data_IF_965694410478
#
_entry.id   IF_965694410478
#
_cell.length_a   1.000
_cell.length_b   1.000
_cell.length_c   1.000
_cell.angle_alpha   90.00
_cell.angle_beta   90.00
_cell.angle_gamma   90.00
#
_symmetry.space_group_name_H-M   'P 1'
#
loop_
_entity.id
_entity.type
_entity.pdbx_description
1 polymer ?
#
# COMPACT_ATOMS: atom_id res chain seq x y z
N UNK A 1 -16.39 5.37 1.31
CA UNK A 1 -14.85 4.46 1.90
C UNK A 1 -15.62 3.36 1.21
N UNK A 2 -16.58 2.62 2.85
CA UNK A 2 -17.21 1.47 2.65
C UNK A 2 -18.24 1.00 1.62
N UNK A 3 -18.89 1.84 1.13
CA UNK A 3 -19.85 1.16 0.09
C UNK A 3 -19.02 1.46 -1.69
N UNK A 4 -18.00 2.19 -1.96
CA UNK A 4 -16.96 1.95 -2.34
C UNK A 4 -16.73 0.53 -2.61
N UNK A 5 -15.80 0.10 -1.52
CA UNK A 5 -15.37 -0.89 -1.73
C UNK A 5 -16.14 -2.21 -1.49
N UNK A 6 -17.35 -2.09 -1.22
CA UNK A 6 -18.17 -3.16 -2.16
C UNK A 6 -18.73 -3.38 -3.73
N UNK A 7 -18.27 -2.50 -3.55
CA UNK A 7 -17.78 -2.66 -5.73
C UNK A 7 -17.04 -3.57 -5.97
N UNK A 8 -15.67 -3.49 -5.06
CA UNK A 8 -14.66 -4.51 -5.57
C UNK A 8 -14.81 -5.58 -5.07
N UNK A 9 -14.74 -6.99 -6.07
CA UNK A 9 -14.61 -8.09 -5.76
C UNK A 9 -14.09 -8.55 -4.81
N UNK A 10 -14.44 -9.74 -3.76
CA UNK A 10 -13.96 -10.15 -2.66
C UNK A 10 -12.77 -10.93 -3.43
N UNK A 11 -11.70 -10.88 -2.63
CA UNK A 11 -10.44 -11.83 -2.96
C UNK A 11 -8.95 -11.48 -2.27
N UNK A 12 -7.77 -11.45 -2.60
CA UNK A 12 -6.29 -11.24 -2.53
C UNK A 12 -5.58 -10.61 -3.78
N UNK A 13 -5.59 -9.30 -4.05
CA UNK A 13 -4.86 -8.71 -4.94
C UNK A 13 -3.36 -8.76 -4.61
N UNK A 14 -2.28 -8.71 -5.50
CA UNK A 14 -1.01 -8.78 -5.26
C UNK A 14 -0.68 -7.71 -6.59
N UNK A 15 0.19 -6.82 -5.92
CA UNK A 15 1.36 -5.69 -6.30
C UNK A 15 2.54 -5.92 -5.99
N UNK A 16 3.48 -5.40 -6.54
CA UNK A 16 5.05 -5.10 -6.00
C UNK A 16 5.57 -4.04 -7.02
N UNK A 17 6.51 -3.09 -6.47
CA UNK A 17 7.18 -2.24 -7.16
C UNK A 17 8.75 -2.56 -6.50
N UNK A 18 9.88 -1.88 -7.79
CA UNK A 18 11.35 -2.21 -7.39
C UNK A 18 12.09 -0.85 -7.49
N UNK A 19 12.55 -0.24 -6.50
CA UNK A 19 13.58 0.58 -5.94
C UNK A 19 14.90 0.17 -6.48
N UNK A 20 15.75 0.99 -7.39
CA UNK A 20 16.96 1.16 -7.88
C UNK A 20 18.34 0.63 -6.97
N UNK A 21 18.10 1.18 -5.36
CA UNK A 21 19.05 1.20 -4.55
C UNK A 21 18.34 2.06 -3.42
N UNK A 22 19.33 2.20 -2.53
CA UNK A 22 18.80 3.22 -1.46
C UNK A 22 19.93 4.34 -1.29
N UNK A 23 20.57 4.25 -2.25
CA UNK A 23 21.69 5.68 -2.45
C UNK A 23 23.12 5.27 -1.35
N UNK A 24 22.71 4.09 -0.77
CA UNK A 24 23.98 3.48 -0.28
C UNK A 24 24.89 2.71 -0.47
N UNK A 25 23.74 1.79 -1.15
CA UNK A 25 23.97 0.19 -1.76
C UNK A 25 23.46 0.44 -3.12
N UNK A 26 23.59 0.20 -3.92
CA UNK A 26 23.07 -0.38 -5.29
C UNK A 26 22.20 -1.37 -5.25
N UNK A 27 21.66 -2.56 -4.40
CA UNK A 27 21.34 -3.57 -4.04
C UNK A 27 19.30 -3.28 -4.79
N UNK A 28 18.55 -3.61 -5.45
CA UNK A 28 17.36 -3.12 -5.71
C UNK A 28 16.54 -3.71 -4.18
N UNK A 29 15.19 -3.13 -4.04
CA UNK A 29 14.79 -2.53 -3.16
C UNK A 29 13.31 -3.00 -4.01
N UNK A 30 12.44 -4.34 -3.22
CA UNK A 30 11.20 -4.48 -3.56
C UNK A 30 10.33 -4.00 -2.32
N UNK A 31 9.15 -3.70 -2.63
CA UNK A 31 8.01 -3.17 -1.93
C UNK A 31 6.35 -4.41 -2.25
N UNK A 32 6.22 -4.87 -1.48
CA UNK A 32 5.41 -5.90 -1.89
C UNK A 32 3.62 -5.84 -1.02
N UNK A 33 2.86 -5.52 -2.27
CA UNK A 33 1.66 -5.37 -1.32
C UNK A 33 0.52 -6.20 -1.29
N UNK A 34 -0.16 -7.06 -0.39
CA UNK A 34 -1.35 -7.82 -0.53
C UNK A 34 -2.67 -7.86 0.13
N UNK A 35 -3.57 -6.99 -1.12
CA UNK A 35 -4.63 -6.55 -0.51
C UNK A 35 -5.60 -7.39 -0.45
N UNK A 36 -6.19 -7.66 0.57
CA UNK A 36 -7.47 -8.15 0.78
C UNK A 36 -8.92 -7.91 0.74
N UNK A 37 -9.51 -8.17 0.15
CA UNK A 37 -11.20 -7.61 -0.16
C UNK A 37 -11.71 -8.97 0.35
N UNK A 38 -12.49 -8.58 1.56
CA UNK A 38 -13.71 -9.32 1.98
C UNK A 38 -15.01 -8.09 2.90
N UNK A 39 -15.90 -8.44 2.52
CA UNK A 39 -17.42 -7.94 3.30
C UNK A 39 -17.58 -6.22 3.60
N UNK A 40 -16.38 -5.77 2.42
CA UNK A 40 -17.02 -4.12 2.26
C UNK A 40 -15.60 -3.44 3.06
N UNK A 41 -14.55 -4.58 3.75
CA UNK A 41 -13.26 -4.04 4.42
C UNK A 41 -12.01 -4.86 3.62
N UNK A 42 -11.19 -3.28 3.50
CA UNK A 42 -9.58 -4.08 2.55
C UNK A 42 -8.54 -4.12 3.98
N UNK A 43 -8.03 -5.06 3.61
CA UNK A 43 -6.47 -5.33 4.91
C UNK A 43 -5.51 -5.07 3.34
N UNK A 44 -4.83 -3.91 3.84
CA UNK A 44 -3.11 -3.86 3.22
C UNK A 44 -1.92 -4.82 3.85
N UNK A 45 -1.55 -5.58 3.58
CA UNK A 45 -0.47 -5.81 3.45
C UNK A 45 0.96 -5.71 3.23
N UNK A 46 2.07 -5.15 3.79
CA UNK A 46 3.13 -4.96 3.04
C UNK A 46 4.51 -5.51 3.79
N UNK A 47 3.49 -6.43 4.89
CA UNK A 47 5.23 -7.29 5.44
C UNK A 47 6.45 -8.31 5.23
N UNK A 48 5.70 -8.80 3.66
CA UNK A 48 6.81 -9.22 2.81
C UNK A 48 7.94 -8.38 2.15
N UNK A 49 7.58 -7.29 2.19
CA UNK A 49 8.16 -6.53 1.82
C UNK A 49 9.85 -6.31 1.91
N UNK A 50 11.04 -5.65 1.53
CA UNK A 50 12.39 -5.90 2.12
C UNK A 50 12.75 -5.48 3.20
N UNK A 51 13.64 -5.37 4.12
CA UNK A 51 13.54 -4.71 5.61
C UNK A 51 14.33 -3.20 5.32
N UNK A 52 14.09 -2.76 6.15
CA UNK A 52 14.68 -1.49 6.46
C UNK A 52 16.33 -1.21 5.95
N UNK A 53 16.73 -0.23 5.12
CA UNK A 53 17.33 -0.42 4.70
C UNK A 53 18.33 1.15 5.54
N UNK A 54 19.92 1.29 5.24
CA UNK A 54 20.48 2.40 6.26
C UNK A 54 20.44 3.73 4.83
N UNK A 55 19.68 3.55 3.76
CA UNK A 55 19.17 5.13 3.50
C UNK A 55 18.56 5.84 3.45
N UNK A 56 18.13 6.86 2.98
CA UNK A 56 16.86 7.64 3.65
C UNK A 56 15.16 7.16 2.89
N UNK A 57 15.42 6.31 2.58
CA UNK A 57 13.84 5.30 1.91
C UNK A 57 12.97 4.58 3.08
N UNK A 58 13.17 4.91 4.16
CA UNK A 58 12.38 4.22 5.20
C UNK A 58 11.11 4.93 5.43
N UNK A 59 10.24 4.43 5.92
CA UNK A 59 9.11 4.90 5.93
C UNK A 59 8.38 4.65 7.23
N UNK A 60 8.24 5.48 7.95
CA UNK A 60 6.92 5.14 9.23
C UNK A 60 5.94 4.70 9.47
N UNK A 61 5.40 4.01 10.01
CA UNK A 61 3.81 3.04 10.13
C UNK A 61 2.94 4.12 9.50
N UNK A 62 2.25 5.61 10.33
CA UNK A 62 1.83 6.56 9.68
C UNK A 62 1.33 7.02 8.50
N UNK A 63 2.99 7.11 7.85
CA UNK A 63 3.13 7.33 6.15
C UNK A 63 2.61 6.72 5.32
N UNK A 64 3.02 5.17 5.74
CA UNK A 64 2.42 3.62 4.78
C UNK A 64 0.84 3.86 5.27
N UNK A 65 0.44 4.06 6.08
CA UNK A 65 -1.14 3.73 6.33
C UNK A 65 -1.96 5.35 5.56
N UNK A 66 -1.10 6.10 5.65
CA UNK A 66 -1.76 7.72 4.72
C UNK A 66 -1.68 7.37 3.44
N UNK A 67 -0.77 6.96 2.44
CA UNK A 67 -0.44 6.17 1.45
C UNK A 67 -1.50 5.60 0.75
N UNK A 68 -1.69 4.09 1.58
CA UNK A 68 -3.00 3.22 1.08
C UNK A 68 -4.19 3.86 1.71
N UNK A 69 -4.02 4.75 2.33
CA UNK A 69 -5.56 5.55 2.31
C UNK A 69 -5.90 6.23 1.51
N UNK A 70 -4.79 7.22 1.04
CA UNK A 70 -4.64 8.26 0.21
C UNK A 70 -5.03 7.23 -1.52
N UNK A 71 -4.71 6.05 -1.55
CA UNK A 71 -5.20 5.24 -2.94
C UNK A 71 -6.28 4.84 -2.97
N UNK A 72 -6.72 3.96 -1.59
CA UNK A 72 -7.89 3.62 -1.98
C UNK A 72 -9.26 4.56 -2.02
N UNK A 73 -8.69 5.92 -1.56
CA UNK A 73 -10.23 7.28 -1.20
C UNK A 73 -9.83 7.46 -2.81
N UNK A 74 -9.10 7.28 -3.49
CA UNK A 74 -8.66 8.10 -5.05
C UNK A 74 -9.57 6.85 -5.84
N UNK A 75 -9.64 5.37 -5.45
CA UNK A 75 -10.27 4.51 -6.53
C UNK A 75 -11.24 4.30 -6.12
N UNK A 76 -11.98 4.21 -4.76
CA UNK A 76 -13.07 4.03 -4.49
C UNK A 76 -14.36 4.68 -4.46
N UNK A 77 -13.58 6.31 -4.15
CA UNK A 77 -14.50 7.65 -4.05
C UNK A 77 -13.79 8.79 -4.34
N UNK A 78 -13.16 9.24 -5.42
CA UNK A 78 -12.74 10.70 -5.35
C UNK A 78 -13.32 11.79 -5.15
N UNK A 79 -14.23 11.85 -5.04
CA UNK A 79 -14.81 13.08 -4.16
C UNK A 79 -14.65 12.93 -3.08
N UNK A 80 -14.61 12.12 -2.18
CA UNK A 80 -14.91 11.70 -0.84
C UNK A 80 -14.16 12.62 0.26
N UNK A 81 -14.64 13.32 1.40
CA UNK A 81 -13.57 14.43 1.72
C UNK A 81 -12.38 13.36 2.42
N UNK A 82 -11.65 13.81 2.70
CA UNK A 82 -10.44 13.30 3.54
C UNK A 82 -10.73 13.59 4.98
N UNK A 83 -11.28 12.82 5.49
CA UNK A 83 -11.83 12.40 7.09
C UNK A 83 -12.35 11.32 7.22
#
# INVERSE_FOLDING_TARGET
MRAGIRLIPDGVYRGQDVIEGDCIHSEPLTIRAAVTVSDGALTADLSDSDPQTAGPLNCRWPSVAACVYYVLKCVVDPDLPPN
#
